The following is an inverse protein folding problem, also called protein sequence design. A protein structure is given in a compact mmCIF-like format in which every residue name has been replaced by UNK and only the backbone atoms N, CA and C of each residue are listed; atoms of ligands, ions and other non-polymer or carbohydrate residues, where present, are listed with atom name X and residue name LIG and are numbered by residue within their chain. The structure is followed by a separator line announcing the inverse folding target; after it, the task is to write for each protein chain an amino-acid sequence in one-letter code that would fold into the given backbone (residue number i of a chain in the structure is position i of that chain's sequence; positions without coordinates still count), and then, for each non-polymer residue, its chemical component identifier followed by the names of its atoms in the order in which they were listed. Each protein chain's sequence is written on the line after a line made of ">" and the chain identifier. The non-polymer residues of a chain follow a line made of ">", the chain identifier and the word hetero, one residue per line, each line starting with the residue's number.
data_IF_328458385250
#
_entry.id   IF_328458385250
#
_cell.length_a   1.000
_cell.length_b   1.000
_cell.length_c   1.000
_cell.angle_alpha   90.00
_cell.angle_beta   90.00
_cell.angle_gamma   90.00
#
_symmetry.space_group_name_H-M   'P 1'
#
loop_
_entity.id
_entity.type
_entity.pdbx_description
1 polymer ?
#
# COMPACT_ATOMS: atom_id res chain seq x y z
N UNK A 1 -15.61 -93.87 8.56
CA UNK A 1 -15.67 -92.87 9.23
C UNK A 1 -14.65 -91.91 8.89
N UNK A 2 -14.13 -91.68 8.48
CA UNK A 2 -12.70 -90.46 8.21
C UNK A 2 -13.30 -89.53 7.02
N UNK A 3 -14.06 -88.95 6.68
CA UNK A 3 -14.24 -88.12 5.38
C UNK A 3 -15.11 -86.82 5.52
N UNK A 4 -14.95 -86.34 7.18
CA UNK A 4 -16.10 -85.44 7.76
C UNK A 4 -15.47 -84.30 8.22
N UNK A 5 -14.30 -84.23 8.11
CA UNK A 5 -13.58 -82.91 9.12
C UNK A 5 -12.90 -82.10 8.02
N UNK A 6 -12.69 -82.02 6.32
CA UNK A 6 -12.10 -81.45 5.65
C UNK A 6 -13.02 -80.53 5.15
N UNK A 7 -13.93 -80.91 5.26
CA UNK A 7 -15.38 -79.73 4.30
C UNK A 7 -15.57 -78.36 5.71
N UNK A 8 -14.89 -78.40 6.84
CA UNK A 8 -14.91 -77.54 7.76
C UNK A 8 -14.23 -76.06 7.45
N UNK A 9 -12.88 -77.00 7.01
CA UNK A 9 -11.70 -75.78 7.40
C UNK A 9 -11.69 -75.20 6.04
N UNK A 10 -12.81 -75.26 4.97
CA UNK A 10 -12.64 -74.62 3.68
C UNK A 10 -13.81 -73.20 4.04
N UNK A 11 -14.69 -73.32 4.64
CA UNK A 11 -15.48 -72.51 5.25
C UNK A 11 -14.75 -71.04 5.89
N UNK A 12 -14.45 -71.73 6.29
CA UNK A 12 -13.32 -70.18 7.07
C UNK A 12 -12.80 -69.56 6.39
N UNK A 13 -12.11 -69.88 5.62
CA UNK A 13 -11.21 -69.02 4.64
C UNK A 13 -11.70 -67.82 3.16
N UNK A 14 -12.72 -67.84 3.50
CA UNK A 14 -13.73 -66.73 2.88
C UNK A 14 -14.04 -66.13 2.93
N UNK A 15 -14.18 -66.07 4.44
CA UNK A 15 -14.32 -64.45 6.04
C UNK A 15 -13.58 -63.59 5.55
N UNK A 16 -12.51 -63.79 4.85
CA UNK A 16 -11.49 -62.55 4.75
C UNK A 16 -11.86 -61.46 4.42
N UNK A 17 -12.67 -60.37 5.51
CA UNK A 17 -13.79 -59.39 4.84
C UNK A 17 -12.46 -58.61 3.44
N UNK A 18 -12.96 -58.23 2.93
CA UNK A 18 -12.92 -56.84 1.98
C UNK A 18 -12.91 -55.98 3.18
N UNK A 19 -11.40 -55.49 3.16
CA UNK A 19 -11.22 -54.31 4.49
C UNK A 19 -11.40 -53.42 3.12
N UNK A 20 -12.91 -52.82 3.38
CA UNK A 20 -13.25 -51.31 2.78
C UNK A 20 -12.04 -50.59 3.08
N UNK A 21 -10.66 -50.16 2.48
CA UNK A 21 -10.44 -48.65 2.94
C UNK A 21 -11.28 -47.84 2.46
N UNK A 22 -11.85 -47.21 3.78
CA UNK A 22 -12.56 -45.85 3.57
C UNK A 22 -11.62 -44.93 3.48
N UNK A 23 -11.09 -44.31 2.23
CA UNK A 23 -10.88 -43.10 1.94
C UNK A 23 -11.19 -41.89 3.00
N UNK A 24 -11.06 -42.37 3.90
CA UNK A 24 -11.36 -40.62 5.00
C UNK A 24 -10.63 -39.54 3.98
N UNK A 25 -11.46 -38.61 3.25
CA UNK A 25 -11.66 -37.58 2.54
C UNK A 25 -11.44 -36.61 3.28
N UNK A 26 -10.44 -35.53 4.46
CA UNK A 26 -10.11 -35.02 5.05
C UNK A 26 -9.91 -33.36 4.05
N UNK A 27 -11.50 -32.53 4.62
CA UNK A 27 -11.29 -31.59 4.03
C UNK A 27 -10.89 -30.16 4.94
N UNK A 28 -9.50 -30.30 4.05
CA UNK A 28 -8.64 -28.98 5.01
C UNK A 28 -9.40 -27.63 4.57
N UNK A 29 -9.77 -27.10 5.09
CA UNK A 29 -10.38 -25.52 4.89
C UNK A 29 -9.02 -24.52 5.25
N UNK A 30 -8.47 -23.98 4.46
CA UNK A 30 -7.71 -23.02 4.50
C UNK A 30 -8.26 -21.53 4.59
N UNK A 31 -7.89 -21.15 5.63
CA UNK A 31 -8.49 -19.39 5.64
C UNK A 31 -7.34 -18.50 5.33
N UNK A 32 -7.52 -17.69 4.48
CA UNK A 32 -6.42 -16.59 4.88
C UNK A 32 -6.63 -15.47 4.62
N UNK A 33 -6.39 -14.51 5.54
CA UNK A 33 -6.48 -13.27 5.69
C UNK A 33 -6.05 -12.31 5.37
N UNK A 34 -6.27 -11.25 4.22
CA UNK A 34 -5.82 -10.42 3.82
C UNK A 34 -5.78 -9.17 4.26
N UNK A 35 -4.65 -8.86 5.15
CA UNK A 35 -5.24 -7.28 5.58
C UNK A 35 -4.84 -6.26 4.96
N UNK A 36 -5.70 -5.02 5.26
CA UNK A 36 -5.67 -4.23 4.17
C UNK A 36 -4.52 -2.97 3.70
N UNK A 37 -3.46 -2.96 3.02
CA UNK A 37 -2.33 -2.06 2.92
C UNK A 37 -2.69 -1.11 1.97
N UNK A 38 -1.87 -0.32 2.25
CA UNK A 38 -1.30 1.06 0.80
C UNK A 38 0.17 1.39 1.04
N UNK A 39 0.50 1.47 -0.24
CA UNK A 39 2.08 1.71 -0.60
C UNK A 39 2.24 3.19 -1.22
N UNK A 40 2.61 4.00 -1.22
CA UNK A 40 2.98 4.80 -2.18
C UNK A 40 4.53 5.27 -2.33
N UNK A 41 4.63 5.43 -3.62
CA UNK A 41 5.97 5.47 -4.34
C UNK A 41 5.84 7.20 -4.94
N UNK A 42 7.36 7.53 -4.29
CA UNK A 42 7.12 9.16 -5.32
C UNK A 42 8.27 9.12 -5.65
N UNK A 43 8.74 10.13 -7.03
CA UNK A 43 10.11 10.07 -7.60
C UNK A 43 10.53 11.28 -6.13
N UNK A 44 11.97 10.59 -5.95
CA UNK A 44 12.59 11.13 -4.65
C UNK A 44 13.76 12.24 -4.72
N UNK A 45 14.20 12.97 -6.08
CA UNK A 45 14.78 13.89 -6.66
C UNK A 45 14.98 14.76 -5.63
N UNK A 46 16.10 15.32 -5.59
CA UNK A 46 15.96 16.63 -4.74
C UNK A 46 15.03 17.84 -5.60
N UNK A 47 14.78 19.14 -5.02
CA UNK A 47 14.11 20.08 -5.40
C UNK A 47 15.55 21.05 -5.99
N UNK A 48 15.84 21.30 -6.82
CA UNK A 48 17.13 22.44 -7.02
C UNK A 48 16.00 24.13 -7.14
N UNK A 49 16.75 24.36 -6.30
CA UNK A 49 16.79 26.02 -5.69
C UNK A 49 17.33 27.40 -6.35
N UNK A 50 17.13 27.40 -7.35
CA UNK A 50 18.51 28.64 -8.28
C UNK A 50 17.86 29.89 -7.36
N UNK A 51 19.06 31.08 -8.09
CA UNK A 51 19.00 32.15 -7.57
C UNK A 51 17.74 33.00 -7.99
N UNK A 52 17.58 32.56 -9.30
CA UNK A 52 16.23 33.00 -10.03
C UNK A 52 14.84 33.05 -9.27
N UNK A 53 14.52 31.81 -8.38
CA UNK A 53 13.61 30.81 -8.05
C UNK A 53 13.99 31.85 -6.40
N UNK A 54 15.01 32.38 -5.74
CA UNK A 54 14.98 32.95 -4.60
C UNK A 54 14.72 34.65 -4.73
N UNK A 55 15.05 35.11 -5.93
CA UNK A 55 14.45 36.54 -6.48
C UNK A 55 12.56 36.69 -6.79
N UNK A 56 12.47 35.43 -7.26
CA UNK A 56 10.98 35.62 -7.74
C UNK A 56 10.04 34.75 -6.50
N UNK A 57 10.78 34.44 -5.19
CA UNK A 57 9.92 34.57 -3.93
C UNK A 57 9.28 32.72 -3.87
N UNK A 58 9.30 32.10 -5.15
CA UNK A 58 8.75 30.92 -5.65
C UNK A 58 9.49 29.82 -6.62
N UNK A 59 8.97 28.86 -6.54
CA UNK A 59 9.28 27.76 -7.14
C UNK A 59 8.26 26.69 -7.17
N UNK A 60 7.71 26.52 -8.37
CA UNK A 60 7.20 25.22 -8.88
C UNK A 60 7.18 24.04 -9.15
N UNK A 61 7.26 22.96 -8.25
CA UNK A 61 7.33 21.73 -8.76
C UNK A 61 6.52 20.79 -8.75
N UNK A 62 6.42 19.60 -9.95
CA UNK A 62 5.41 18.47 -9.89
C UNK A 62 6.11 17.25 -9.60
N UNK A 63 5.36 16.65 -9.01
CA UNK A 63 5.65 15.43 -8.43
C UNK A 63 4.74 14.28 -8.75
N UNK A 64 5.44 13.16 -9.45
CA UNK A 64 4.53 11.85 -9.61
C UNK A 64 4.47 10.86 -8.99
N UNK A 65 2.99 10.04 -8.13
CA UNK A 65 3.01 9.50 -7.41
C UNK A 65 2.14 7.84 -7.59
N UNK A 66 3.08 6.82 -7.50
CA UNK A 66 1.99 5.70 -7.58
C UNK A 66 1.93 4.65 -6.25
N UNK A 67 0.60 4.52 -6.36
CA UNK A 67 -0.53 4.07 -5.23
C UNK A 67 -0.67 2.73 -5.11
N UNK A 68 -0.04 1.80 -4.63
CA UNK A 68 -0.35 0.29 -4.04
C UNK A 68 -1.11 0.31 -3.21
N UNK A 69 -2.54 -0.39 -3.53
CA UNK A 69 -3.31 -0.65 -2.13
C UNK A 69 -4.32 -1.78 -2.43
N UNK A 70 -4.78 -2.56 -1.44
CA UNK A 70 -5.84 -3.76 -1.86
C UNK A 70 -7.08 -3.52 -1.28
N UNK A 71 -7.23 -1.81 -0.94
CA UNK A 71 -8.05 -1.66 -0.14
C UNK A 71 -8.26 0.02 -0.68
N UNK A 72 -8.70 0.64 -1.79
CA UNK A 72 -8.66 1.66 -2.20
C UNK A 72 -9.87 2.25 -1.69
N UNK A 73 -10.60 2.37 -1.11
CA UNK A 73 -12.09 3.04 -0.76
C UNK A 73 -11.36 3.10 1.29
N UNK A 74 -10.25 2.72 1.65
CA UNK A 74 -9.94 3.01 3.01
C UNK A 74 -8.57 4.42 2.81
N UNK A 75 -8.19 4.45 1.70
CA UNK A 75 -6.82 5.21 1.59
C UNK A 75 -7.40 6.83 1.48
N UNK A 76 -6.42 7.10 2.82
CA UNK A 76 -6.17 8.43 2.90
C UNK A 76 -4.72 8.96 2.65
N UNK A 77 -4.20 10.28 1.97
CA UNK A 77 -2.75 10.21 2.35
C UNK A 77 -3.30 11.70 3.49
N UNK A 78 -1.60 11.54 3.89
CA UNK A 78 -1.23 12.68 4.87
C UNK A 78 -0.52 13.21 4.49
N UNK A 79 -0.65 14.80 4.78
CA UNK A 79 1.06 15.29 3.75
C UNK A 79 1.02 16.48 5.36
N UNK A 80 2.66 16.13 4.84
CA UNK A 80 3.24 17.07 6.53
C UNK A 80 4.67 17.13 6.33
N UNK A 81 4.38 18.80 6.81
CA UNK A 81 5.38 19.88 6.06
C UNK A 81 6.94 19.51 6.54
N UNK A 82 7.67 20.13 5.87
CA UNK A 82 8.96 20.15 6.74
C UNK A 82 9.41 21.46 6.57
N UNK A 83 9.83 21.89 7.88
CA UNK A 83 10.25 23.33 8.45
C UNK A 83 11.42 23.55 7.60
N UNK A 84 11.49 24.77 7.48
CA UNK A 84 13.16 25.27 6.66
C UNK A 84 13.03 26.09 5.55
N UNK A 85 12.86 25.43 4.56
CA UNK A 85 12.80 26.26 2.93
C UNK A 85 11.78 27.34 2.60
N UNK A 86 10.79 26.73 2.66
CA UNK A 86 9.34 26.87 2.64
C UNK A 86 8.48 28.00 4.40
N UNK A 87 8.15 29.11 3.36
CA UNK A 87 6.74 29.66 4.79
C UNK A 87 5.55 28.98 4.31
N UNK A 88 5.38 28.64 2.98
CA UNK A 88 3.80 27.53 3.09
C UNK A 88 3.94 27.23 1.13
N UNK A 89 3.30 26.24 1.47
CA UNK A 89 2.74 25.59 0.07
C UNK A 89 1.93 25.58 -0.66
N UNK A 90 1.44 25.67 -1.52
CA UNK A 90 0.34 25.55 -2.23
C UNK A 90 0.05 24.52 -3.26
N UNK A 91 -0.86 23.14 -3.21
CA UNK A 91 -0.79 22.26 -3.54
C UNK A 91 -2.15 22.19 -4.46
N UNK A 92 -2.02 21.33 -5.74
CA UNK A 92 -2.36 21.32 -6.79
C UNK A 92 -2.87 19.93 -7.30
N UNK A 93 -3.53 19.14 -7.48
CA UNK A 93 -4.14 17.68 -8.49
C UNK A 93 -4.48 17.12 -7.46
N UNK A 94 -5.00 17.44 -6.66
CA UNK A 94 -6.49 16.90 -6.04
C UNK A 94 -7.57 17.52 -6.19
N UNK A 95 -9.04 17.28 -5.59
CA UNK A 95 -10.23 17.70 -5.61
C UNK A 95 -10.10 19.29 -5.78
N UNK A 96 -9.69 20.03 -4.98
CA UNK A 96 -9.73 21.24 -4.66
C UNK A 96 -8.10 21.57 -4.45
N UNK A 97 -7.67 22.77 -4.85
CA UNK A 97 -5.88 23.46 -4.80
C UNK A 97 -6.06 23.79 -3.08
N UNK A 98 -4.75 23.27 -2.43
CA UNK A 98 -4.78 22.82 -1.00
C UNK A 98 -3.71 24.46 -0.73
N UNK A 99 -3.81 24.80 0.54
CA UNK A 99 -2.37 25.51 1.33
C UNK A 99 -2.50 25.12 2.51
N UNK A 100 -1.12 25.01 2.63
CA UNK A 100 -0.52 24.09 3.75
C UNK A 100 0.61 25.44 4.39
N UNK A 101 0.75 25.43 5.90
CA UNK A 101 1.88 26.08 6.40
C UNK A 101 2.27 25.31 7.33
N UNK A 102 2.38 25.33 8.38
CA UNK A 102 2.66 24.46 9.52
C UNK A 102 1.84 23.26 9.84
N UNK A 103 0.76 22.77 9.53
CA UNK A 103 -0.26 21.70 9.79
C UNK A 103 -0.28 21.06 8.99
N UNK A 104 -0.11 19.23 9.21
CA UNK A 104 -0.36 18.15 8.54
C UNK A 104 -2.04 18.19 7.59
N UNK A 105 -2.29 18.21 6.03
CA UNK A 105 -2.93 17.61 6.11
C UNK A 105 -3.55 16.16 5.50
N UNK A 106 -4.62 16.30 5.61
CA UNK A 106 -5.86 14.60 5.12
C UNK A 106 -6.19 14.65 4.59
N UNK A 107 -6.32 14.13 3.28
CA UNK A 107 -7.03 13.95 2.35
C UNK A 107 -7.91 12.59 2.28
N UNK A 108 -9.13 12.80 1.86
CA UNK A 108 -10.00 11.88 1.94
C UNK A 108 -10.73 11.50 0.22
N UNK A 109 -10.40 11.38 -1.00
CA UNK A 109 -10.69 11.05 -2.15
C UNK A 109 -10.43 9.57 -2.87
N UNK A 110 -11.39 9.24 -3.46
CA UNK A 110 -10.88 8.22 -4.72
C UNK A 110 -9.56 8.81 -5.38
N UNK A 111 -8.29 8.30 -5.10
CA UNK A 111 -6.77 8.07 -6.08
C UNK A 111 -6.90 6.92 -6.83
N UNK A 112 -6.53 8.07 -8.10
CA UNK A 112 -6.24 7.24 -9.35
C UNK A 112 -4.68 5.97 -8.75
N UNK A 113 -4.56 4.67 -9.72
CA UNK A 113 -2.86 4.57 -9.39
C UNK A 113 -2.10 5.00 -9.42
N UNK A 114 -1.75 6.29 -10.59
CA UNK A 114 -1.06 7.12 -10.81
C UNK A 114 -1.75 8.47 -10.28
N UNK A 115 -1.14 9.40 -10.09
CA UNK A 115 -1.38 10.52 -9.81
C UNK A 115 0.16 11.85 -9.77
N UNK A 116 -0.39 13.01 -10.42
CA UNK A 116 0.51 14.18 -10.21
C UNK A 116 0.02 14.97 -9.64
N UNK A 117 1.33 15.40 -8.22
CA UNK A 117 0.48 16.73 -8.05
C UNK A 117 1.53 17.70 -7.94
N UNK A 118 1.19 19.25 -8.09
CA UNK A 118 2.05 20.15 -8.51
C UNK A 118 2.03 20.79 -6.93
N UNK A 119 3.30 21.22 -6.44
CA UNK A 119 3.45 22.10 -5.50
C UNK A 119 4.00 23.29 -6.00
N UNK A 120 3.49 25.11 -5.44
CA UNK A 120 3.60 25.93 -5.61
C UNK A 120 4.95 26.18 -3.78
N UNK A 121 6.31 26.16 -4.17
CA UNK A 121 7.01 26.31 -2.86
C UNK A 121 7.15 27.70 -2.90
N UNK A 122 6.30 28.57 -1.52
CA UNK A 122 6.73 29.90 -1.60
C UNK A 122 7.76 29.66 -0.14
N UNK A 123 9.12 30.26 -0.91
CA UNK A 123 10.24 30.71 -0.01
C UNK A 123 10.67 31.25 0.61
N UNK A 124 11.30 30.93 1.95
CA UNK A 124 11.27 31.99 2.96
C UNK A 124 12.40 32.91 2.79
N UNK A 125 12.24 33.74 3.62
CA UNK A 125 13.36 34.89 3.26
C UNK A 125 14.82 34.95 3.47
N UNK A 126 14.78 33.29 4.40
CA UNK A 126 16.02 33.04 4.48
C UNK A 126 16.44 31.95 3.54
N UNK A 127 16.02 31.57 2.26
CA UNK A 127 16.20 30.53 1.40
C UNK A 127 17.52 31.15 0.46
N UNK A 128 18.16 30.16 0.32
CA UNK A 128 19.49 30.58 -0.13
C UNK A 128 19.23 29.00 -1.46
N UNK A 129 19.63 29.30 -2.88
CA UNK A 129 20.39 28.71 -4.09
C UNK A 129 20.48 27.44 -3.28
N UNK A 130 20.27 25.74 -4.36
CA UNK A 130 21.01 25.08 -3.78
C UNK A 130 19.81 23.52 -3.97
N UNK A 131 20.26 22.45 -3.47
CA UNK A 131 19.75 21.16 -3.55
C UNK A 131 18.97 20.90 -2.33
N UNK A 132 17.64 20.58 -2.32
CA UNK A 132 16.58 20.14 -1.10
C UNK A 132 15.88 19.21 -1.46
N UNK A 133 15.41 18.62 -0.10
CA UNK A 133 14.52 17.52 -0.03
C UNK A 133 12.88 18.00 -0.13
N UNK A 134 12.42 17.90 -0.77
CA UNK A 134 10.85 18.81 -0.91
C UNK A 134 10.25 18.60 0.53
N UNK A 135 9.75 19.76 0.52
CA UNK A 135 9.74 20.30 2.18
C UNK A 135 8.26 20.14 2.34
N UNK A 136 7.29 18.97 1.60
CA UNK A 136 6.26 18.22 2.24
C UNK A 136 6.48 16.90 1.95
N UNK A 137 6.53 16.03 3.07
CA UNK A 137 6.05 14.71 3.15
C UNK A 137 4.71 14.36 2.74
N UNK A 138 4.82 13.17 2.00
CA UNK A 138 3.14 12.39 1.69
C UNK A 138 3.09 11.25 1.83
N UNK A 139 2.54 10.71 2.91
CA UNK A 139 2.06 9.46 3.46
C UNK A 139 1.12 8.90 2.70
N UNK A 140 1.06 7.80 2.80
CA UNK A 140 -0.91 6.70 2.31
C UNK A 140 -1.11 6.04 4.04
N UNK A 141 -2.17 6.17 4.25
CA UNK A 141 -2.70 5.02 5.23
C UNK A 141 -3.59 4.98 5.11
N UNK A 142 -4.18 3.96 5.66
CA UNK A 142 -5.46 2.83 5.66
C UNK A 142 -6.31 3.37 6.43
N UNK A 143 -7.15 3.64 6.69
CA UNK A 143 -8.68 3.56 7.57
C UNK A 143 -9.85 2.44 7.91
#
# INVERSE_FOLDING_TARGET
>A
MRSGWLLLALVAALHFGTARAEMASANLLVSVQVLPHAQLKADASPVSVTAADVQRGYLDVSRHYQLQTNAPDRVVLQLNPRIGLTDSVDIDGFQAPLHMRDSSLEITQPFAREFTVNYRLWLSAGAMPGEYALPVQVAALIR
#
